data_IF_044961527915
#
_entry.id   IF_044961527915
#
_cell.length_a   1.000
_cell.length_b   1.000
_cell.length_c   1.000
_cell.angle_alpha   90.00
_cell.angle_beta   90.00
_cell.angle_gamma   90.00
#
_symmetry.space_group_name_H-M   'P 1'
#
loop_
_entity.id
_entity.type
_entity.pdbx_description
1 polymer ?
#
# COMPACT_ATOMS: atom_id res chain seq x y z
N UNK A 1 11.24 -6.20 -14.60
CA UNK A 1 12.02 -6.39 -14.03
C UNK A 1 12.94 -7.14 -13.87
N UNK A 2 12.63 -9.21 -14.17
CA UNK A 2 13.25 -10.07 -14.38
C UNK A 2 14.11 -10.14 -15.27
N UNK A 3 13.76 -9.39 -16.32
CA UNK A 3 14.55 -9.18 -17.39
C UNK A 3 15.38 -7.88 -16.93
N UNK A 4 15.88 -7.33 -15.80
CA UNK A 4 16.39 -5.82 -16.08
C UNK A 4 16.56 -5.16 -17.36
N UNK A 5 15.10 -4.38 -18.06
CA UNK A 5 15.14 -4.02 -18.62
C UNK A 5 13.72 -2.78 -18.32
N UNK A 6 14.03 -2.49 -16.77
CA UNK A 6 13.11 -1.50 -16.65
C UNK A 6 13.76 -0.14 -17.04
N UNK A 7 12.95 0.81 -17.53
CA UNK A 7 13.50 1.91 -17.76
C UNK A 7 14.16 2.66 -16.75
N UNK A 8 15.22 3.61 -16.88
CA UNK A 8 16.08 4.40 -15.70
C UNK A 8 15.09 5.56 -15.55
N UNK A 9 14.96 5.64 -14.29
CA UNK A 9 14.02 7.00 -13.58
C UNK A 9 15.09 8.64 -13.41
N UNK A 10 14.75 9.29 -13.77
CA UNK A 10 15.25 10.62 -13.87
C UNK A 10 14.51 12.12 -13.03
N UNK A 11 15.50 12.51 -12.33
CA UNK A 11 14.94 13.81 -11.89
C UNK A 11 15.99 14.97 -11.91
N UNK A 12 15.74 16.28 -12.67
CA UNK A 12 16.66 17.12 -12.64
C UNK A 12 17.69 16.88 -13.74
N UNK A 13 17.73 15.81 -14.59
CA UNK A 13 18.84 15.21 -15.47
C UNK A 13 19.49 14.21 -15.14
N UNK A 14 18.99 14.09 -13.70
CA UNK A 14 19.99 12.89 -12.76
C UNK A 14 19.89 11.53 -13.03
N UNK A 15 20.35 10.65 -12.98
CA UNK A 15 19.65 9.26 -12.61
C UNK A 15 19.46 8.67 -11.43
N UNK A 16 17.97 7.81 -11.20
CA UNK A 16 17.65 7.44 -10.22
C UNK A 16 17.92 6.46 -9.42
N UNK A 17 18.02 5.72 -8.41
CA UNK A 17 18.36 4.06 -7.86
C UNK A 17 17.14 3.13 -8.24
N UNK A 18 17.24 2.45 -8.92
CA UNK A 18 16.51 1.24 -9.22
C UNK A 18 15.64 0.50 -8.00
N UNK A 19 16.84 0.44 -7.15
CA UNK A 19 17.27 -1.31 -6.51
C UNK A 19 15.51 -1.09 -5.75
N UNK A 20 14.64 -0.25 -5.60
CA UNK A 20 13.59 -0.27 -4.24
C UNK A 20 12.35 -1.20 -5.65
N UNK A 21 12.74 -0.83 -6.70
CA UNK A 21 11.45 -1.65 -7.62
C UNK A 21 11.87 -3.34 -7.63
N UNK A 22 12.64 -3.61 -7.62
CA UNK A 22 13.16 -4.88 -7.28
C UNK A 22 13.14 -5.70 -5.94
N UNK A 23 12.87 -4.80 -4.82
CA UNK A 23 12.15 -5.41 -3.68
C UNK A 23 11.69 -5.24 -3.43
N UNK A 24 9.77 -5.02 -4.39
CA UNK A 24 8.60 -4.95 -4.20
C UNK A 24 7.58 -6.31 -4.61
N UNK A 25 8.16 -6.90 -5.87
CA UNK A 25 7.65 -8.35 -6.08
C UNK A 25 8.04 -9.88 -5.13
N UNK A 26 7.57 -10.25 -5.18
CA UNK A 26 8.39 -11.74 -4.38
C UNK A 26 8.79 -11.48 -3.33
N UNK A 27 8.27 -10.65 -2.38
CA UNK A 27 8.60 -10.53 -0.86
C UNK A 27 7.88 -10.58 -0.21
N UNK A 28 8.50 -10.64 1.72
CA UNK A 28 7.94 -10.76 2.54
C UNK A 28 8.01 -10.26 3.60
N UNK A 29 7.83 -9.71 4.45
CA UNK A 29 8.10 -9.30 5.92
C UNK A 29 8.08 -10.42 6.80
N UNK A 30 8.76 -10.92 7.52
CA UNK A 30 8.69 -11.84 8.39
C UNK A 30 9.16 -11.57 10.44
N UNK A 31 7.98 -11.66 10.68
CA UNK A 31 8.05 -11.18 12.28
C UNK A 31 9.17 -12.14 12.86
N UNK A 32 9.91 -11.24 13.86
CA UNK A 32 10.98 -12.33 14.94
C UNK A 32 10.79 -11.85 16.44
N UNK A 33 11.14 -12.35 17.27
CA UNK A 33 11.02 -11.81 18.44
C UNK A 33 11.93 -10.70 19.10
N UNK A 34 12.57 -10.16 18.14
CA UNK A 34 13.13 -8.54 18.91
C UNK A 34 13.54 -7.71 17.61
N UNK A 35 12.94 -8.18 16.05
CA UNK A 35 13.30 -7.47 15.38
C UNK A 35 12.56 -8.49 14.23
N UNK A 36 12.01 -7.72 13.07
CA UNK A 36 11.80 -8.41 11.47
C UNK A 36 12.37 -8.66 10.73
N UNK A 37 12.84 -9.15 10.15
CA UNK A 37 12.92 -9.54 8.70
C UNK A 37 12.74 -9.00 7.29
N UNK A 38 13.17 -8.97 6.13
CA UNK A 38 12.72 -8.91 5.21
C UNK A 38 13.61 -10.14 3.65
N UNK A 39 12.22 -11.51 3.54
CA UNK A 39 12.47 -12.17 2.47
C UNK A 39 12.39 -11.14 1.22
N UNK A 40 13.40 -12.03 -0.09
CA UNK A 40 12.99 -11.64 -1.35
C UNK A 40 13.33 -13.02 -2.29
N UNK A 41 12.24 -13.36 -2.89
CA UNK A 41 12.68 -14.92 -3.64
C UNK A 41 12.56 -14.30 -5.32
N UNK A 42 12.00 -13.18 -5.60
CA UNK A 42 12.76 -12.20 -6.96
C UNK A 42 14.05 -13.03 -8.19
N UNK A 43 15.00 -13.09 -6.89
CA UNK A 43 16.00 -13.32 -7.87
C UNK A 43 16.60 -14.92 -6.86
N UNK A 44 17.33 -15.89 -7.84
CA UNK A 44 17.96 -16.47 -7.42
C UNK A 44 17.20 -18.32 -8.36
N UNK A 45 17.75 -19.81 -8.44
CA UNK A 45 17.70 -20.32 -9.11
C UNK A 45 15.81 -21.12 -9.06
N UNK A 46 15.19 -20.90 -7.98
CA UNK A 46 13.61 -20.77 -7.93
C UNK A 46 12.92 -19.70 -7.77
N UNK A 47 12.92 -18.56 -8.71
CA UNK A 47 12.00 -17.87 -9.13
C UNK A 47 10.19 -18.35 -8.59
N UNK A 48 9.87 -17.39 -7.65
CA UNK A 48 8.37 -17.86 -7.67
C UNK A 48 7.46 -17.32 -9.03
N UNK A 49 6.84 -18.56 -9.46
CA UNK A 49 6.08 -18.71 -10.61
C UNK A 49 4.18 -18.24 -10.15
N UNK A 50 4.46 -17.83 -8.67
CA UNK A 50 2.92 -17.51 -8.25
C UNK A 50 2.18 -16.86 -7.82
N UNK A 51 1.10 -16.63 -7.81
CA UNK A 51 0.86 -15.63 -6.81
C UNK A 51 -0.16 -16.13 -5.48
N UNK A 52 -0.48 -15.34 -4.73
CA UNK A 52 -1.66 -15.90 -3.37
C UNK A 52 -2.89 -15.44 -3.69
N UNK A 53 -3.66 -15.93 -3.75
CA UNK A 53 -5.58 -15.17 -3.99
C UNK A 53 -6.11 -15.53 -2.91
N UNK A 54 -6.69 -14.51 -2.22
CA UNK A 54 -7.40 -14.51 -0.68
C UNK A 54 -8.86 -14.60 -1.15
N UNK A 55 -9.89 -14.80 -0.76
CA UNK A 55 -11.12 -14.58 -0.71
C UNK A 55 -12.20 -15.30 0.59
N UNK A 56 -13.39 -14.92 1.18
CA UNK A 56 -13.53 -15.39 2.30
C UNK A 56 -12.68 -15.62 3.35
N UNK A 57 -11.40 -15.38 3.08
CA UNK A 57 -10.13 -15.47 5.05
C UNK A 57 -9.57 -16.95 3.89
N UNK A 58 -9.81 -17.51 2.96
CA UNK A 58 -9.16 -18.34 2.71
C UNK A 58 -8.34 -18.34 1.50
N UNK A 59 -6.46 -18.88 1.50
CA UNK A 59 -6.01 -18.10 0.75
C UNK A 59 -5.40 -19.54 -0.05
N UNK A 60 -5.41 -19.55 -1.51
CA UNK A 60 -4.76 -20.10 -2.61
C UNK A 60 -3.80 -19.86 -3.30
N UNK A 61 -2.66 -21.16 -3.59
CA UNK A 61 -1.78 -20.50 -4.59
C UNK A 61 -2.27 -21.06 -6.03
N UNK A 62 -1.96 -19.81 -6.75
CA UNK A 62 -2.24 -20.04 -8.35
C UNK A 62 -0.75 -19.34 -8.96
N UNK A 63 0.02 -21.01 -10.12
CA UNK A 63 0.22 -20.22 -10.76
C UNK A 63 -0.06 -19.30 -11.66
N UNK A 64 0.46 -18.47 -12.21
CA UNK A 64 0.71 -17.33 -12.96
C UNK A 64 1.50 -17.87 -14.52
N UNK A 65 2.05 -18.77 -14.75
CA UNK A 65 2.64 -19.37 -15.63
C UNK A 65 2.99 -20.64 -16.31
N UNK A 66 2.60 -20.70 -17.89
CA UNK A 66 2.80 -22.21 -17.93
C UNK A 66 3.85 -22.45 -17.93
N UNK A 67 3.78 -23.61 -18.30
CA UNK A 67 4.98 -24.79 -17.98
C UNK A 67 6.54 -24.52 -18.99
N UNK A 68 5.93 -23.65 -20.09
CA UNK A 68 6.85 -23.06 -21.29
C UNK A 68 7.99 -21.83 -20.68
N UNK A 69 6.91 -21.02 -19.37
CA UNK A 69 7.52 -19.98 -18.74
C UNK A 69 6.81 -18.73 -19.67
N UNK A 70 5.65 -19.47 -20.42
CA UNK A 70 4.96 -17.59 -20.47
C UNK A 70 3.66 -17.36 -19.48
N UNK A 71 3.23 -16.28 -19.52
CA UNK A 71 3.01 -16.08 -18.21
C UNK A 71 1.13 -16.71 -18.88
N UNK A 72 0.51 -16.89 -17.42
CA UNK A 72 -1.23 -16.98 -17.92
C UNK A 72 -1.83 -15.74 -18.73
N UNK A 73 -2.36 -15.67 -19.97
CA UNK A 73 -3.21 -14.98 -20.41
C UNK A 73 -4.91 -14.69 -19.26
N UNK A 74 -5.16 -13.48 -19.52
CA UNK A 74 -6.60 -12.91 -18.57
C UNK A 74 -7.61 -13.81 -18.43
N UNK A 75 -7.98 -14.64 -19.95
CA UNK A 75 -8.87 -15.40 -20.12
C UNK A 75 -8.65 -16.73 -19.00
N UNK A 76 -7.59 -17.31 -18.98
CA UNK A 76 -6.86 -18.21 -18.31
C UNK A 76 -6.63 -18.00 -16.80
N UNK A 77 -6.42 -17.01 -16.84
CA UNK A 77 -6.51 -15.95 -14.93
C UNK A 77 -8.05 -15.93 -14.65
N UNK A 78 -8.84 -15.67 -15.31
CA UNK A 78 -10.26 -15.53 -15.08
C UNK A 78 -10.97 -16.88 -14.37
N UNK A 79 -10.40 -17.85 -15.54
CA UNK A 79 -10.92 -19.33 -15.12
C UNK A 79 -10.45 -19.43 -14.05
N UNK A 80 -9.50 -19.56 -13.39
CA UNK A 80 -8.69 -20.08 -12.81
C UNK A 80 -9.13 -19.11 -10.98
N UNK A 81 -9.51 -18.15 -11.08
CA UNK A 81 -9.93 -17.35 -10.64
C UNK A 81 -11.80 -17.51 -9.79
N UNK A 82 -11.93 -18.20 -10.92
CA UNK A 82 -13.47 -18.18 -10.77
C UNK A 82 -13.89 -19.85 -9.93
N UNK A 83 -12.62 -20.57 -10.25
CA UNK A 83 -12.02 -22.29 -9.48
C UNK A 83 -12.22 -21.37 -7.99
N UNK A 84 -11.44 -20.43 -7.95
CA UNK A 84 -11.53 -19.99 -6.64
C UNK A 84 -12.36 -19.34 -5.56
N UNK A 85 -13.16 -18.80 -6.06
CA UNK A 85 -14.19 -17.88 -5.86
C UNK A 85 -15.56 -19.26 -5.19
N UNK A 86 -15.39 -20.11 -6.49
CA UNK A 86 -16.27 -21.52 -5.91
C UNK A 86 -15.77 -22.44 -5.14
N UNK A 87 -14.77 -22.33 -5.02
CA UNK A 87 -14.02 -23.25 -3.57
C UNK A 87 -13.60 -22.59 -2.37
N UNK A 88 -14.43 -21.35 -2.27
CA UNK A 88 -14.52 -20.04 -1.05
C UNK A 88 -15.63 -19.45 -0.41
N UNK A 89 -17.00 -20.39 -1.05
CA UNK A 89 -17.76 -19.49 -1.08
C UNK A 89 -18.30 -19.15 0.16
N UNK A 90 -17.62 -20.56 1.56
CA UNK A 90 -18.13 -20.45 2.89
C UNK A 90 -16.95 -19.09 3.68
N UNK A 91 -18.06 -18.57 4.11
CA UNK A 91 -17.73 -17.36 5.36
C UNK A 91 -17.22 -17.55 6.46
N UNK A 92 -16.88 -19.27 7.15
CA UNK A 92 -17.27 -19.64 8.07
C UNK A 92 -15.82 -19.83 8.75
N UNK A 93 -14.30 -19.57 7.86
CA UNK A 93 -13.51 -19.97 7.80
C UNK A 93 -12.90 -18.64 9.14
N UNK A 94 -12.30 -19.35 10.03
CA UNK A 94 -10.96 -18.44 11.08
C UNK A 94 -10.38 -17.52 9.92
N UNK A 95 -10.19 -16.42 10.67
CA UNK A 95 -9.66 -15.41 9.46
C UNK A 95 -8.36 -15.36 10.34
N UNK A 96 -7.25 -16.01 9.54
CA UNK A 96 -6.20 -16.56 9.78
C UNK A 96 -5.02 -15.36 9.53
N UNK A 97 -5.36 -14.32 8.50
CA UNK A 97 -4.54 -13.11 8.21
C UNK A 97 -4.98 -12.53 9.04
N UNK A 98 -5.50 -11.87 9.63
CA UNK A 98 -5.70 -11.33 10.27
C UNK A 98 -4.37 -10.86 11.94
N UNK A 99 -4.08 -12.35 12.06
CA UNK A 99 -3.04 -12.51 12.88
C UNK A 99 -1.97 -11.53 12.50
N UNK A 100 -1.79 -11.18 11.34
CA UNK A 100 -0.63 -9.90 11.01
C UNK A 100 -0.93 -8.76 11.10
N UNK A 101 -2.19 -8.65 11.31
CA UNK A 101 -2.12 -6.92 12.19
C UNK A 101 -1.98 -6.72 13.38
N UNK A 102 -1.34 -7.87 14.17
CA UNK A 102 -1.49 -7.26 15.94
C UNK A 102 0.47 -6.84 15.93
N UNK A 103 0.27 -6.20 17.15
CA UNK A 103 1.50 -6.00 17.43
C UNK A 103 2.93 -6.74 17.09
N UNK A 104 3.86 -6.20 16.49
CA UNK A 104 4.53 -7.00 15.51
C UNK A 104 5.61 -8.53 16.69
N UNK A 105 5.40 -7.54 18.26
CA UNK A 105 6.11 -8.76 19.31
C UNK A 105 5.06 -9.94 19.61
N UNK A 106 3.62 -9.52 19.75
CA UNK A 106 2.74 -10.47 19.40
C UNK A 106 2.48 -11.67 18.52
N UNK A 107 2.79 -11.15 17.28
CA UNK A 107 2.75 -11.70 15.83
C UNK A 107 3.86 -12.41 15.99
N UNK A 108 4.93 -11.96 16.46
CA UNK A 108 6.30 -12.86 16.20
C UNK A 108 6.11 -14.06 17.27
N UNK A 109 5.43 -13.98 18.25
CA UNK A 109 5.06 -15.33 18.89
C UNK A 109 3.84 -16.29 18.63
N UNK A 110 2.63 -15.47 17.82
CA UNK A 110 1.59 -16.40 17.51
C UNK A 110 1.93 -17.09 15.96
N UNK A 111 2.70 -16.37 15.29
CA UNK A 111 3.74 -17.00 13.98
C UNK A 111 4.56 -18.07 14.17
N UNK A 112 5.82 -18.12 15.11
CA UNK A 112 6.14 -19.04 15.62
C UNK A 112 5.78 -20.25 15.90
N UNK A 113 3.91 -20.49 16.44
CA UNK A 113 3.52 -21.19 16.60
C UNK A 113 2.54 -21.66 15.74
N UNK A 114 2.30 -20.99 14.72
CA UNK A 114 1.32 -21.20 13.83
C UNK A 114 2.57 -22.19 13.21
N UNK A 115 3.82 -22.01 12.89
CA UNK A 115 4.59 -22.62 11.98
C UNK A 115 5.12 -24.04 12.80
N UNK A 116 4.82 -24.44 14.04
CA UNK A 116 4.52 -25.72 14.42
C UNK A 116 3.95 -27.10 13.64
N UNK A 117 2.76 -26.42 12.99
CA UNK A 117 2.54 -27.53 12.32
C UNK A 117 2.95 -27.33 10.97
N UNK A 118 3.03 -28.40 10.54
CA UNK A 118 3.43 -28.61 8.83
C UNK A 118 2.50 -27.58 7.97
N UNK A 119 1.35 -28.03 7.84
CA UNK A 119 0.41 -27.71 6.94
C UNK A 119 0.54 -26.18 6.96
N UNK A 120 0.52 -25.60 8.28
CA UNK A 120 0.08 -24.21 8.32
C UNK A 120 1.68 -23.54 7.87
N UNK A 121 2.56 -24.71 8.48
CA UNK A 121 4.36 -24.24 8.20
C UNK A 121 4.14 -24.01 6.20
N UNK A 122 3.71 -24.92 5.40
CA UNK A 122 3.32 -25.14 4.27
C UNK A 122 2.98 -23.98 3.55
N UNK A 123 1.42 -23.51 3.91
CA UNK A 123 0.83 -22.67 3.41
C UNK A 123 1.44 -21.11 3.92
N UNK A 124 2.22 -21.29 5.09
CA UNK A 124 2.70 -19.75 5.28
C UNK A 124 3.97 -19.18 4.21
N UNK A 125 4.86 -20.56 4.07
CA UNK A 125 5.50 -20.33 3.39
C UNK A 125 5.56 -19.99 1.72
N UNK A 126 4.11 -20.69 1.33
CA UNK A 126 3.30 -20.06 -0.15
C UNK A 126 3.30 -18.80 0.01
N UNK A 127 2.58 -18.20 0.70
CA UNK A 127 2.42 -16.77 0.86
C UNK A 127 3.49 -15.58 0.91
N UNK A 128 4.64 -16.35 1.67
CA UNK A 128 5.91 -15.78 2.06
C UNK A 128 6.29 -15.70 0.29
N UNK A 129 6.25 -16.53 -0.31
CA UNK A 129 6.93 -16.80 -1.62
C UNK A 129 6.03 -15.91 -2.67
N UNK A 130 4.87 -15.62 -2.83
CA UNK A 130 4.39 -15.50 -3.84
C UNK A 130 4.38 -14.00 -4.59
N UNK A 131 4.69 -13.79 -5.81
CA UNK A 131 5.01 -12.76 -6.23
C UNK A 131 3.99 -11.50 -6.01
N UNK A 132 2.61 -11.49 -5.52
CA UNK A 132 2.20 -10.23 -4.84
C UNK A 132 0.53 -11.90 -3.90
N UNK A 133 0.03 -10.78 -3.61
CA UNK A 133 -1.17 -11.08 -3.07
C UNK A 133 -2.66 -10.43 -3.67
N UNK A 134 -3.39 -11.05 -3.80
CA UNK A 134 -4.83 -10.74 -4.89
C UNK A 134 -6.01 -10.61 -3.59
N UNK A 135 -6.97 -9.69 -3.15
CA UNK A 135 -7.38 -10.11 -2.42
C UNK A 135 -8.83 -9.78 -2.91
N UNK A 136 -9.98 -10.66 -2.88
CA UNK A 136 -11.02 -10.28 -3.27
C UNK A 136 -11.94 -9.99 -2.19
N UNK A 137 -12.22 -9.12 -2.42
CA UNK A 137 -13.37 -8.07 -1.05
C UNK A 137 -14.57 -8.56 -1.18
N UNK A 138 -15.40 -9.13 -0.12
CA UNK A 138 -17.01 -8.67 0.19
C UNK A 138 -17.02 -7.10 0.28
N UNK A 139 -18.24 -7.21 -0.21
CA UNK A 139 -19.16 -5.51 0.28
C UNK A 139 -19.15 -5.01 1.43
N UNK A 140 -18.69 -3.79 1.28
CA UNK A 140 -18.98 -2.99 2.49
C UNK A 140 -20.14 -2.61 2.97
N UNK A 141 -20.56 -2.42 4.44
CA UNK A 141 -21.62 -1.74 4.31
C UNK A 141 -21.98 0.19 4.33
N UNK A 142 -23.34 -0.29 3.38
CA UNK A 142 -23.45 1.26 2.89
C UNK A 142 -23.62 2.17 3.26
N UNK A 143 -23.05 3.53 2.56
CA UNK A 143 -22.55 4.63 2.94
C UNK A 143 -23.09 5.96 2.57
N UNK A 144 -23.36 7.10 2.99
CA UNK A 144 -23.55 8.14 2.39
C UNK A 144 -22.40 8.51 1.29
N UNK A 145 -23.00 8.74 0.15
CA UNK A 145 -21.89 9.46 -0.68
C UNK A 145 -20.32 9.97 -0.01
N UNK A 146 -20.59 11.27 0.58
CA UNK A 146 -19.70 11.91 1.25
C UNK A 146 -18.98 11.49 1.76
N UNK A 147 -18.75 10.50 2.18
CA UNK A 147 -18.25 9.70 2.98
C UNK A 147 -17.77 8.27 2.10
N UNK A 148 -18.33 8.01 1.20
CA UNK A 148 -17.95 6.52 0.44
C UNK A 148 -16.30 6.16 0.08
N UNK A 149 -15.66 7.68 0.09
CA UNK A 149 -14.22 7.38 -0.35
C UNK A 149 -13.34 7.35 0.60
N UNK A 150 -14.16 7.91 1.90
CA UNK A 150 -13.23 7.83 3.36
C UNK A 150 -13.02 6.27 3.82
N UNK A 151 -14.15 5.55 3.47
CA UNK A 151 -14.58 4.53 3.56
C UNK A 151 -14.21 3.26 3.48
N UNK A 152 -13.78 3.55 1.55
CA UNK A 152 -13.15 2.81 0.64
C UNK A 152 -11.59 3.37 1.31
N UNK A 153 -11.09 4.25 1.51
CA UNK A 153 -9.81 4.27 2.06
C UNK A 153 -9.30 3.11 3.43
N UNK A 154 -10.47 3.73 4.47
CA UNK A 154 -9.81 2.75 5.28
C UNK A 154 -10.39 1.25 5.24
N UNK A 155 -11.15 1.01 4.50
CA UNK A 155 -11.14 -0.74 3.89
C UNK A 155 -9.73 -0.74 3.10
N UNK A 156 -9.15 -0.24 2.23
CA UNK A 156 -7.87 -0.40 1.94
C UNK A 156 -6.40 -0.36 2.68
N UNK A 157 -6.68 0.14 3.59
CA UNK A 157 -5.90 0.81 4.99
C UNK A 157 -5.72 -0.54 5.29
N UNK A 158 -7.04 -0.86 6.51
CA UNK A 158 -7.11 -1.98 7.24
C UNK A 158 -8.02 -2.82 7.19
N UNK A 159 -9.22 -3.17 6.20
CA UNK A 159 -10.07 -3.71 5.83
C UNK A 159 -11.68 -3.64 6.65
N UNK A 160 -11.34 -2.40 7.03
CA UNK A 160 -12.50 -2.28 7.80
C UNK A 160 -12.79 -2.61 9.03
N UNK A 161 -12.50 -3.68 9.61
CA UNK A 161 -12.53 -4.08 10.88
C UNK A 161 -12.40 -5.83 10.83
N UNK A 162 -12.86 -6.81 11.83
CA UNK A 162 -12.66 -8.06 12.34
C UNK A 162 -13.68 -8.80 11.68
N UNK A 163 -14.60 -8.46 11.22
CA UNK A 163 -16.22 -8.59 10.88
C UNK A 163 -16.82 -8.38 9.30
N UNK A 164 -15.13 -7.87 9.08
CA UNK A 164 -15.28 -7.53 7.18
C UNK A 164 -14.38 -8.15 6.65
N UNK A 165 -13.10 -7.30 5.68
CA UNK A 165 -12.37 -7.67 4.88
C UNK A 165 -10.95 -7.58 5.66
N UNK A 166 -10.79 -6.87 7.04
CA UNK A 166 -9.28 -7.16 7.54
C UNK A 166 -8.79 -8.80 7.95
N UNK A 167 -9.61 -9.65 7.97
CA UNK A 167 -9.03 -10.80 7.58
C UNK A 167 -8.75 -11.81 6.56
N UNK A 168 -9.18 -11.11 5.51
CA UNK A 168 -8.80 -11.02 3.81
C UNK A 168 -7.62 -10.70 3.51
N UNK A 169 -6.67 -10.92 4.35
CA UNK A 169 -5.25 -10.05 3.96
C UNK A 169 -4.30 -10.97 4.47
N UNK A 170 -2.66 -10.58 4.39
CA UNK A 170 -1.77 -10.95 4.89
C UNK A 170 -0.60 -9.79 4.73
N UNK A 171 -0.55 -8.79 5.60
CA UNK A 171 -0.48 -7.44 6.37
C UNK A 171 1.56 -7.74 5.80
N UNK A 172 2.06 -9.09 6.29
CA UNK A 172 3.46 -8.66 5.97
C UNK A 172 3.54 -8.76 4.85
N UNK A 173 2.77 -9.05 3.68
CA UNK A 173 2.94 -9.41 2.37
C UNK A 173 2.95 -8.08 1.61
N UNK A 174 4.65 -8.08 0.88
CA UNK A 174 5.18 -6.44 0.31
C UNK A 174 3.72 -5.91 -0.31
N UNK A 175 3.00 -6.59 -1.30
CA UNK A 175 1.97 -5.62 -2.57
C UNK A 175 0.87 -7.07 -1.87
N UNK A 176 -0.17 -6.38 -1.46
CA UNK A 176 -1.29 -6.64 -1.93
C UNK A 176 -2.42 -5.83 -2.78
N UNK A 177 -2.79 -6.30 -3.83
CA UNK A 177 -4.08 -6.07 -4.49
C UNK A 177 -5.36 -6.09 -3.87
N UNK A 178 -6.37 -5.33 -3.82
CA UNK A 178 -7.29 -5.35 -3.24
C UNK A 178 -8.77 -5.40 -4.75
N UNK A 179 -9.66 -5.96 -4.94
CA UNK A 179 -10.59 -6.15 -5.88
C UNK A 179 -12.04 -6.00 -5.08
N UNK A 180 -12.65 -5.08 -4.46
CA UNK A 180 -14.04 -5.03 -3.80
C UNK A 180 -15.23 -5.87 -4.74
N UNK A 181 -15.94 -6.63 -4.65
CA UNK A 181 -17.31 -6.51 -5.08
C UNK A 181 -18.39 -5.64 -5.70
N UNK A 182 -17.88 -3.99 -4.94
CA UNK A 182 -18.46 -3.27 -5.24
C UNK A 182 -18.19 -2.06 -6.56
N UNK A 183 -16.67 -2.86 -6.74
CA UNK A 183 -15.70 -2.39 -7.75
C UNK A 183 -15.06 -1.01 -7.42
N UNK A 184 -14.66 -1.44 -5.53
CA UNK A 184 -13.72 -0.48 -5.19
C UNK A 184 -12.78 -1.20 -5.30
N UNK A 185 -11.53 -0.30 -5.58
CA UNK A 185 -10.28 -1.56 -5.92
C UNK A 185 -8.80 -0.37 -5.06
N UNK A 186 -7.66 -1.24 -5.06
CA UNK A 186 -6.72 -0.25 -4.44
C UNK A 186 -5.94 -1.09 -3.99
N UNK A 187 -4.96 -0.84 -3.21
CA UNK A 187 -3.48 -1.36 -2.63
C UNK A 187 -3.65 -1.21 -1.54
N UNK A 188 -2.49 -2.41 -0.65
CA UNK A 188 -2.21 -2.12 0.55
C UNK A 188 -0.74 -2.63 0.74
N UNK A 189 0.92 -1.50 0.86
CA UNK A 189 1.74 -2.21 0.85
C UNK A 189 2.53 -2.60 2.18
N UNK A 190 3.54 -3.32 2.28
CA UNK A 190 4.43 -3.01 3.45
C UNK A 190 5.96 -2.56 3.19
N UNK A 191 6.25 -1.27 3.99
CA UNK A 191 6.85 -0.18 4.03
C UNK A 191 8.07 -0.35 3.87
N UNK A 192 8.65 -1.64 4.46
CA UNK A 192 10.16 -1.81 4.72
C UNK A 192 10.97 -1.76 2.98
N UNK A 193 10.43 -2.29 2.23
CA UNK A 193 11.18 -2.74 0.89
C UNK A 193 11.02 -1.47 -0.14
N UNK A 194 10.40 -0.64 0.22
CA UNK A 194 10.27 0.72 -0.84
C UNK A 194 9.87 1.58 -0.71
N UNK A 195 9.68 2.78 -1.32
CA UNK A 195 8.91 4.00 -0.81
C UNK A 195 7.67 4.05 -1.83
N UNK A 196 6.96 5.28 -1.72
CA UNK A 196 5.31 5.50 -2.50
C UNK A 196 5.76 5.72 -4.02
N UNK A 197 7.10 6.32 -4.65
CA UNK A 197 6.90 6.46 -6.23
C UNK A 197 7.33 5.38 -6.68
N UNK A 198 7.72 4.28 -6.23
CA UNK A 198 8.04 2.67 -6.97
C UNK A 198 6.43 1.84 -7.05
N UNK A 199 5.90 2.37 -6.03
CA UNK A 199 4.65 1.71 -6.13
C UNK A 199 3.38 2.59 -7.54
N UNK A 200 3.42 3.93 -7.08
CA UNK A 200 2.49 4.68 -7.94
C UNK A 200 3.31 4.20 -9.25
N UNK A 201 4.48 3.93 -9.86
CA UNK A 201 5.02 3.80 -11.40
C UNK A 201 4.47 2.43 -11.62
N UNK A 202 4.40 1.29 -10.25
CA UNK A 202 3.67 -0.09 -10.73
C UNK A 202 2.89 0.23 -10.97
N UNK A 203 1.30 0.81 -10.46
CA UNK A 203 0.07 0.96 -10.47
C UNK A 203 -0.09 1.80 -12.03
N UNK A 204 0.42 3.06 -11.92
CA UNK A 204 0.31 3.55 -13.51
C UNK A 204 0.69 2.78 -14.37
N UNK A 205 1.72 1.81 -14.83
CA UNK A 205 1.96 0.70 -15.84
C UNK A 205 0.19 -0.43 -15.48
N UNK A 206 0.04 -0.77 -14.68
CA UNK A 206 -0.78 -1.62 -14.35
C UNK A 206 -2.27 -0.89 -14.85
N UNK A 207 -2.95 0.41 -14.14
CA UNK A 207 -3.92 0.94 -14.90
C UNK A 207 -3.91 1.03 -16.83
N UNK A 208 -2.61 1.45 -17.01
CA UNK A 208 -2.37 1.28 -18.57
C UNK A 208 -2.47 0.05 -19.27
N UNK A 209 -2.19 -0.88 -18.41
CA UNK A 209 -2.02 -1.80 -19.14
C UNK A 209 -3.41 -2.58 -18.98
N UNK A 210 -4.07 -2.70 -17.92
CA UNK A 210 -5.73 -2.67 -18.36
C UNK A 210 -6.86 -2.44 -19.34
N UNK A 211 -6.69 -1.22 -19.96
CA UNK A 211 -7.02 -0.43 -20.64
C UNK A 211 -6.80 -0.76 -22.16
N UNK A 212 -5.51 -1.62 -22.38
CA UNK A 212 -5.12 -2.07 -23.58
C UNK A 212 -6.30 -2.92 -24.23
N UNK A 213 -6.59 -3.17 -25.28
CA UNK A 213 -7.43 -4.46 -26.10
C UNK A 213 -6.63 -5.97 -25.83
N UNK A 214 -7.51 -6.21 -25.70
CA UNK A 214 -6.49 -7.81 -25.32
C UNK A 214 -6.64 -8.33 -26.82
N UNK A 215 -5.36 -8.97 -27.24
CA UNK A 215 -4.79 -9.28 -28.36
C UNK A 215 -4.51 -11.20 -28.48
N UNK A 216 -5.72 -11.80 -29.30
CA UNK A 216 -5.08 -13.41 -29.55
C UNK A 216 -6.22 -13.98 -28.85
N UNK A 217 -6.57 -14.92 -29.32
CA UNK A 217 -7.42 -15.98 -28.37
C UNK A 217 -6.61 -17.16 -27.43
N UNK A 218 -7.17 -17.13 -26.30
CA UNK A 218 -5.99 -17.98 -25.39
C UNK A 218 -6.02 -19.53 -25.60
N UNK A 219 -5.42 -20.22 -25.47
CA UNK A 219 -5.15 -21.96 -25.85
C UNK A 219 -5.98 -22.41 -25.04
N UNK A 220 -6.52 -22.87 -25.34
CA UNK A 220 -7.78 -23.86 -24.80
C UNK A 220 -7.14 -25.29 -23.95
N UNK A 221 -6.44 -24.67 -23.39
CA UNK A 221 -5.59 -26.05 -22.69
C UNK A 221 -5.99 -26.19 -20.80
N UNK A 222 -5.95 -27.32 -20.40
CA UNK A 222 -6.51 -27.68 -19.32
C UNK A 222 -5.67 -27.47 -18.39
N UNK A 223 -6.06 -26.29 -17.58
CA UNK A 223 -5.80 -25.55 -16.39
C UNK A 223 -5.70 -26.49 -14.72
N UNK A 224 -4.81 -26.65 -14.45
CA UNK A 224 -4.78 -27.19 -13.17
C UNK A 224 -5.70 -26.47 -11.65
N UNK A 225 -5.91 -27.32 -10.80
CA UNK A 225 -6.94 -26.46 -9.75
C UNK A 225 -6.54 -25.76 -8.85
N UNK A 226 -6.67 -24.40 -8.69
CA UNK A 226 -5.39 -23.80 -7.45
C UNK A 226 -5.42 -24.30 -6.72
N UNK A 227 -4.41 -24.58 -5.55
CA UNK A 227 -3.67 -25.28 -4.34
C UNK A 227 -4.70 -24.25 -3.44
N UNK A 228 -5.42 -24.63 -2.88
CA UNK A 228 -5.98 -24.08 -1.45
C UNK A 228 -4.92 -24.28 -0.44
N UNK A 229 -4.69 -23.15 0.52
CA UNK A 229 -3.86 -23.07 1.86
C UNK A 229 -4.39 -23.11 2.79
N UNK A 230 -4.15 -24.57 3.61
CA UNK A 230 -5.19 -25.34 4.60
C UNK A 230 -4.30 -24.55 6.05
N UNK A 231 -5.23 -24.44 6.70
CA UNK A 231 -4.54 -23.80 8.17
C UNK A 231 -5.27 -24.67 8.71
N UNK A 232 -4.54 -25.59 10.07
CA UNK A 232 -5.02 -26.40 11.26
C UNK A 232 -4.88 -25.41 12.42
N UNK A 233 -6.44 -25.35 12.56
CA UNK A 233 -6.45 -24.34 13.91
C UNK A 233 -6.49 -24.94 15.04
N UNK A 234 -5.29 -24.61 15.92
CA UNK A 234 -5.57 -25.70 17.59
C UNK A 234 -6.53 -24.03 18.43
N UNK A 235 -6.39 -24.61 19.77
CA UNK A 235 -7.42 -23.75 20.56
C UNK A 235 -6.23 -22.32 20.89
N UNK A 236 -4.88 -22.87 21.03
CA UNK A 236 -4.02 -21.37 20.84
C UNK A 236 -3.84 -20.88 19.81
N UNK A 237 -3.89 -21.11 18.61
CA UNK A 237 -3.86 -20.35 17.31
C UNK A 237 -5.72 -19.31 17.69
N UNK A 238 -6.22 -20.17 17.80
CA UNK A 238 -7.71 -19.56 17.46
C UNK A 238 -8.25 -18.66 18.81
N UNK A 239 -6.94 -18.64 19.78
CA UNK A 239 -6.99 -17.52 20.91
C UNK A 239 -6.43 -16.40 20.33
N UNK A 240 -5.26 -16.81 19.56
CA UNK A 240 -4.26 -15.46 18.88
C UNK A 240 -4.94 -14.96 18.17
N UNK A 241 -5.92 -15.47 17.59
CA UNK A 241 -6.54 -14.97 16.11
C UNK A 241 -8.16 -13.81 17.13
N UNK A 242 -8.39 -14.56 18.30
CA UNK A 242 -9.24 -13.42 18.86
C UNK A 242 -8.73 -12.56 19.52
N UNK A 243 -7.78 -12.24 20.12
CA UNK A 243 -6.95 -11.19 20.35
C UNK A 243 -6.42 -10.16 19.05
N UNK A 244 -6.08 -10.84 18.59
CA UNK A 244 -5.63 -10.31 17.41
C UNK A 244 -6.81 -9.37 16.85
N UNK A 245 -8.59 -9.72 16.42
CA UNK A 245 -9.33 -9.10 16.58
C UNK A 245 -9.48 -8.16 17.24
N UNK A 246 -9.65 -8.40 18.86
CA UNK A 246 -9.82 -7.34 19.48
C UNK A 246 -8.68 -6.06 19.32
N UNK A 247 -7.49 -5.94 19.52
CA UNK A 247 -6.72 -5.36 19.04
C UNK A 247 -6.68 -4.83 17.37
N UNK A 248 -7.20 -5.49 16.63
CA UNK A 248 -7.35 -4.45 15.01
C UNK A 248 -8.94 -3.54 15.64
N UNK A 249 -9.94 -4.08 16.17
CA UNK A 249 -11.25 -3.40 16.23
C UNK A 249 -10.64 -1.93 16.76
N UNK A 250 -9.96 -2.02 18.49
CA UNK A 250 -9.69 -0.82 18.74
C UNK A 250 -9.18 0.34 17.81
N UNK A 251 -7.65 -0.38 17.63
CA UNK A 251 -6.98 0.23 16.01
C UNK A 251 -8.07 0.88 15.35
N UNK A 252 -8.71 0.14 14.30
CA UNK A 252 -9.96 0.59 13.67
C UNK A 252 -10.81 1.98 14.13
N UNK A 253 -11.40 1.93 15.17
CA UNK A 253 -12.35 2.67 16.34
C UNK A 253 -11.35 4.16 16.79
N UNK A 254 -10.52 3.90 16.39
CA UNK A 254 -9.55 5.36 17.36
C UNK A 254 -8.70 5.70 15.91
N UNK A 255 -9.00 5.45 14.46
CA UNK A 255 -8.81 5.93 13.16
C UNK A 255 -9.62 6.77 12.22
N UNK A 256 -9.84 7.90 13.07
CA UNK A 256 -10.28 9.30 11.69
C UNK A 256 -9.83 9.54 10.58
N UNK A 257 -10.66 8.94 9.40
CA UNK A 257 -9.68 9.31 8.24
C UNK A 257 -10.91 10.06 7.38
N UNK A 258 -10.41 10.84 6.56
CA UNK A 258 -11.11 11.52 5.33
C UNK A 258 -10.50 11.92 4.18
N UNK A 259 -10.99 11.18 2.95
CA UNK A 259 -10.54 11.70 1.76
C UNK A 259 -11.59 12.99 1.04
N UNK A 260 -10.52 14.35 0.96
CA UNK A 260 -11.33 15.34 -0.06
C UNK A 260 -10.75 15.16 -0.95
N UNK A 261 -10.94 15.44 -2.26
CA UNK A 261 -10.99 15.91 -3.75
C UNK A 261 -11.59 17.02 -3.92
N UNK A 262 -9.95 17.88 -3.68
CA UNK A 262 -10.25 19.39 -3.86
C UNK A 262 -10.35 19.81 -5.31
N UNK A 263 -11.52 20.37 -5.62
CA UNK A 263 -12.17 20.63 -7.25
C UNK A 263 -11.36 21.89 -7.82
N UNK A 264 -11.15 22.44 -6.65
CA UNK A 264 -11.21 24.39 -7.39
C UNK A 264 -10.05 24.45 -8.08
N UNK A 265 -8.47 23.62 -7.74
CA UNK A 265 -8.23 24.21 -9.15
C UNK A 265 -6.84 22.84 -8.86
N UNK A 266 -5.89 22.61 -9.42
CA UNK A 266 -4.61 21.72 -9.34
C UNK A 266 -3.22 22.70 -9.85
N UNK A 267 -2.24 21.79 -10.32
CA UNK A 267 -0.60 22.16 -10.35
C UNK A 267 -0.75 23.39 -11.01
N UNK A 268 -1.65 23.89 -11.91
CA UNK A 268 -2.00 24.98 -12.62
C UNK A 268 -2.03 26.02 -12.38
N UNK A 269 -2.16 25.85 -11.68
CA UNK A 269 -2.29 27.67 -10.56
C UNK A 269 -1.14 27.93 -9.77
N UNK A 270 -0.44 26.75 -8.82
CA UNK A 270 0.44 27.29 -8.81
C UNK A 270 1.99 28.02 -9.39
N UNK A 271 2.09 26.75 -10.61
CA UNK A 271 2.51 27.15 -11.72
C UNK A 271 2.24 28.64 -12.20
N UNK A 272 1.26 29.03 -12.78
CA UNK A 272 1.08 30.30 -13.14
C UNK A 272 2.09 31.02 -12.46
N UNK A 273 1.68 31.04 -11.01
CA UNK A 273 2.08 31.94 -10.06
C UNK A 273 4.11 31.67 -10.20
N UNK A 274 4.24 30.90 -10.61
CA UNK A 274 5.80 30.35 -10.70
C UNK A 274 6.04 30.03 -9.50
N UNK A 275 5.30 29.41 -8.37
CA UNK A 275 5.57 28.83 -7.41
C UNK A 275 5.21 26.97 -7.40
N UNK A 276 6.03 26.73 -6.80
CA UNK A 276 5.89 24.71 -6.65
C UNK A 276 5.05 24.54 -6.02
N UNK A 277 4.24 23.61 -7.07
CA UNK A 277 2.58 23.40 -6.61
C UNK A 277 2.80 22.53 -5.09
N UNK A 278 4.37 21.83 -5.02
CA UNK A 278 4.26 20.71 -3.71
C UNK A 278 4.64 22.15 -2.59
N UNK A 279 5.39 23.10 -2.60
CA UNK A 279 5.36 23.81 -1.69
C UNK A 279 4.44 24.88 -1.23
N UNK A 280 3.16 24.81 -1.68
CA UNK A 280 2.14 25.72 -2.26
C UNK A 280 1.35 24.82 -1.39
N UNK A 281 1.47 23.96 -1.39
CA UNK A 281 0.07 22.87 -0.73
C UNK A 281 0.72 23.05 0.66
N UNK A 282 2.06 22.51 1.05
CA UNK A 282 2.65 22.39 2.24
C UNK A 282 2.94 23.41 3.19
N UNK A 283 2.31 24.55 2.77
CA UNK A 283 2.32 25.78 3.19
C UNK A 283 0.96 26.18 3.55
N UNK A 284 -0.25 25.71 2.20
CA UNK A 284 -1.43 25.35 3.09
C UNK A 284 -1.56 24.54 3.89
N UNK A 285 -0.97 23.78 4.13
CA UNK A 285 -1.34 23.02 5.42
C UNK A 285 -0.91 23.28 6.70
N UNK A 286 0.38 24.72 6.77
CA UNK A 286 1.08 25.16 7.87
C UNK A 286 0.34 26.12 8.21
N UNK A 287 -0.18 26.78 6.94
CA UNK A 287 -1.38 27.84 7.67
C UNK A 287 -3.31 27.10 8.30
N UNK A 288 -3.25 26.46 7.65
CA UNK A 288 -4.67 25.67 7.86
C UNK A 288 -4.26 24.86 9.54
N UNK A 289 -3.22 24.34 10.18
CA UNK A 289 -2.79 23.58 11.21
C UNK A 289 -2.82 25.42 12.43
N UNK A 290 -2.13 26.42 11.51
CA UNK A 290 -1.71 27.55 12.63
C UNK A 290 -3.09 27.74 12.82
N UNK A 291 -4.08 27.95 11.96
CA UNK A 291 -5.38 28.71 12.16
C UNK A 291 -6.23 27.98 13.24
N UNK A 292 -6.30 26.24 13.61
CA UNK A 292 -7.04 25.33 14.21
C UNK A 292 -5.87 26.03 15.42
N UNK A 293 -4.70 25.45 16.18
CA UNK A 293 -3.66 25.49 16.98
C UNK A 293 -3.22 26.72 17.53
N UNK A 294 -3.13 27.91 16.66
CA UNK A 294 -2.27 29.11 17.18
C UNK A 294 -0.85 29.16 17.42
N UNK A 295 -0.29 28.14 16.49
CA UNK A 295 1.09 27.17 16.46
C UNK A 295 1.55 26.52 15.49
N UNK A 296 2.84 26.86 15.21
CA UNK A 296 3.00 25.80 14.66
C UNK A 296 3.86 24.23 14.93
N UNK A 297 3.79 23.26 14.45
CA UNK A 297 4.21 21.93 15.27
C UNK A 297 5.45 21.20 14.03
N UNK A 298 6.39 20.55 14.65
CA UNK A 298 6.99 19.65 13.45
C UNK A 298 6.45 18.78 12.98
N UNK A 299 6.49 19.06 11.06
CA UNK A 299 5.79 19.35 10.15
C UNK A 299 7.39 18.17 9.48
N UNK A 300 6.88 16.75 9.39
CA UNK A 300 7.74 15.90 8.69
C UNK A 300 6.99 15.85 7.06
N UNK A 301 8.03 15.87 6.13
CA UNK A 301 7.79 15.58 4.83
C UNK A 301 8.76 14.65 4.40
N UNK A 302 8.69 13.69 3.18
CA UNK A 302 9.60 12.66 2.79
C UNK A 302 10.19 13.12 1.86
N UNK A 303 11.22 13.53 1.33
CA UNK A 303 12.34 13.77 0.86
C UNK A 303 12.89 12.47 0.11
N UNK A 304 12.74 12.18 -1.15
CA UNK A 304 13.68 11.08 -1.86
C UNK A 304 15.03 10.96 -2.00
N UNK A 305 15.71 10.28 -1.50
CA UNK A 305 16.99 10.35 -1.71
C UNK A 305 17.60 8.96 -2.76
N UNK A 306 16.40 8.80 -4.07
CA UNK A 306 16.64 7.79 -4.96
C UNK A 306 17.78 8.72 -5.81
N UNK A 307 18.34 9.71 -5.76
CA UNK A 307 20.11 10.45 -6.40
C UNK A 307 20.90 9.30 -5.94
N UNK A 308 21.28 9.31 -4.81
CA UNK A 308 22.26 7.91 -4.01
C UNK A 308 22.24 6.79 -4.53
N UNK A 309 23.00 5.71 -4.15
CA UNK A 309 22.65 4.23 -4.48
C UNK A 309 22.02 4.07 -3.13
N UNK A 310 21.11 3.01 -3.29
CA UNK A 310 20.29 2.89 -2.37
C UNK A 310 19.55 3.68 -1.53
N UNK A 311 19.62 4.91 -1.84
CA UNK A 311 18.57 5.96 -1.26
C UNK A 311 17.71 5.81 -0.97
N UNK A 312 16.44 5.69 0.29
CA UNK A 312 15.48 5.85 0.74
C UNK A 312 14.76 7.17 0.67
N UNK A 313 14.70 7.72 1.89
CA UNK A 313 14.25 8.83 2.26
C UNK A 313 14.97 9.86 3.15
N UNK A 314 15.01 11.00 3.13
CA UNK A 314 15.25 12.22 4.22
C UNK A 314 13.86 12.84 4.81
N UNK A 315 14.31 14.11 5.84
CA UNK A 315 13.37 14.80 6.13
C UNK A 315 13.40 16.36 5.33
N UNK A 316 12.56 16.97 4.49
CA UNK A 316 12.11 18.38 4.64
C UNK A 316 11.35 18.35 5.70
N UNK A 317 11.40 19.70 6.66
CA UNK A 317 10.64 20.41 7.71
C UNK A 317 10.00 21.20 7.38
N UNK A 318 8.73 21.14 6.58
CA UNK A 318 7.63 22.64 6.45
C UNK A 318 7.27 23.26 7.45
N UNK A 319 8.00 22.99 8.45
CA UNK A 319 7.39 24.27 9.89
C UNK A 319 9.59 25.27 9.80
N UNK A 320 9.48 25.84 9.39
CA UNK A 320 10.16 26.83 9.48
C UNK A 320 10.39 27.99 9.58
N UNK A 321 11.29 29.03 9.81
CA UNK A 321 10.99 30.54 10.42
C UNK A 321 10.20 31.28 9.02
N UNK A 322 10.04 31.35 8.35
CA UNK A 322 9.97 31.89 7.13
C UNK A 322 8.48 31.22 6.85
N UNK A 323 8.06 30.14 7.16
CA UNK A 323 6.26 29.35 7.02
C UNK A 323 5.41 30.17 8.62
N UNK A 324 6.33 29.86 9.29
CA UNK A 324 5.86 30.52 10.53
C UNK A 324 5.56 32.07 10.32
N UNK A 325 6.48 33.08 9.42
CA UNK A 325 6.24 34.53 9.90
C UNK A 325 4.68 34.70 8.94
N UNK A 326 5.01 33.82 7.78
CA UNK A 326 3.38 33.72 6.84
C UNK A 326 2.47 33.70 7.09
N UNK A 327 2.14 32.28 8.16
CA UNK A 327 0.97 31.72 8.97
C UNK A 327 0.31 33.50 9.70
N UNK A 328 1.64 33.67 10.44
CA UNK A 328 1.16 34.74 11.66
C UNK A 328 0.55 35.75 10.72
N UNK A 329 1.02 36.25 9.48
CA UNK A 329 0.81 37.50 8.97
C UNK A 329 -0.25 37.05 8.23
N UNK A 330 -1.23 35.96 7.55
CA UNK A 330 -1.66 36.10 6.63
C UNK A 330 -3.48 36.34 6.97
N UNK A 331 -3.81 36.38 8.19
CA UNK A 331 -5.54 36.61 9.20
C UNK A 331 -4.91 37.76 10.37
N UNK A 332 -3.21 38.32 9.73
CA UNK A 332 -3.80 39.53 10.52
C UNK A 332 -4.33 40.79 9.55
N UNK A 333 -5.29 41.48 10.24
CA UNK A 333 -5.78 42.75 10.24
C UNK A 333 -4.71 44.10 9.94
N UNK A 334 -3.60 43.75 10.57
CA UNK A 334 -2.57 44.62 10.50
C UNK A 334 -1.27 44.64 9.38
N UNK A 335 -1.75 43.52 8.28
CA UNK A 335 -0.73 43.55 7.05
C UNK A 335 -1.28 43.94 6.01
N UNK A 336 -1.06 44.06 4.59
CA UNK A 336 -1.50 44.50 3.69
C UNK A 336 -1.13 43.38 2.98
N UNK A 337 -2.54 42.96 1.56
CA UNK A 337 -2.54 42.40 0.97
C UNK A 337 -1.23 41.92 -0.16
N UNK A 338 -0.71 42.44 -0.03
CA UNK A 338 0.86 42.98 -0.66
C UNK A 338 2.21 42.06 0.30
N UNK A 339 1.86 42.51 1.30
CA UNK A 339 2.54 41.79 2.47
C UNK A 339 2.57 40.67 2.90
N UNK A 340 0.96 40.13 2.75
CA UNK A 340 0.93 38.67 2.57
C UNK A 340 1.22 37.82 1.22
N UNK A 341 1.15 38.27 0.47
CA UNK A 341 1.77 37.39 -0.86
C UNK A 341 3.24 37.73 -0.62
N UNK A 342 3.92 38.63 -0.19
CA UNK A 342 5.12 38.42 -0.46
C UNK A 342 5.83 37.40 0.79
N UNK A 343 5.25 37.17 1.63
CA UNK A 343 5.39 36.46 2.41
C UNK A 343 5.33 34.70 2.65
N UNK A 344 4.16 34.92 1.48
CA UNK A 344 3.88 33.78 0.91
C UNK A 344 4.95 33.19 0.29
N UNK A 345 5.47 33.78 -1.19
CA UNK A 345 6.23 33.82 -2.05
C UNK A 345 7.77 33.28 -1.51
N UNK A 346 7.82 34.15 -0.19
CA UNK A 346 8.99 33.68 0.82
C UNK A 346 9.43 32.63 1.33
N UNK A 347 8.36 31.92 1.56
CA UNK A 347 7.99 31.03 2.74
C UNK A 347 8.02 29.37 1.43
N UNK A 348 7.37 29.96 0.42
CA UNK A 348 7.40 28.93 -0.50
C UNK A 348 8.53 28.32 -1.24
N UNK A 349 9.73 29.87 -1.35
CA UNK A 349 10.87 29.96 -1.85
C UNK A 349 11.78 28.98 -0.24
N UNK A 350 11.67 29.49 0.36
CA UNK A 350 12.32 28.57 1.55
C UNK A 350 11.89 27.21 1.53
N UNK A 351 10.61 26.98 0.91
CA UNK A 351 10.58 25.42 1.31
C UNK A 351 11.18 24.76 0.43
N UNK A 352 11.35 25.05 -0.60
CA UNK A 352 11.81 24.54 -2.06
C UNK A 352 13.32 24.62 -1.81
N UNK A 353 14.07 25.21 -1.34
CA UNK A 353 15.26 25.40 -0.75
C UNK A 353 15.67 24.10 -0.27
N UNK A 354 14.91 23.94 0.98
CA UNK A 354 14.69 22.68 1.97
C UNK A 354 14.33 21.88 0.92
N UNK A 355 13.46 21.75 -0.22
CA UNK A 355 13.37 20.22 -0.80
C UNK A 355 14.55 20.10 -1.55
N UNK A 356 15.49 21.20 -2.48
CA UNK A 356 16.49 20.89 -3.18
C UNK A 356 17.70 20.46 -2.84
N UNK A 357 17.86 20.61 -1.34
CA UNK A 357 19.21 20.39 -0.62
C UNK A 357 19.19 18.87 -0.55
#
# INVERSE_FOLDING_TARGET
>A
VSSETLPVEYMGGKPLCMNQYYQILSSCRIPGPKRDSIVNYAKGKNQSRHITVVHNFQFFELDVYNSDGSPLTADQLFIQLEKIWNSSLQTNKEPIGILTTNHRNSWAKAYNNLLKDKTNKESVRSIEKSICTVCLDAPMPRVSDDIYKSHVAAQMLHGGGSRFNSGNRWFDKTLQFIIAEDGSCGLVYEHAPSEGPPIVALLDHIVEFTKKPEVGKSPTVPLPMPKKLRFNITPEIKNDIENAKQNLNIMVEDLDIKVMVFHQFGKGFPKSEKISPDGFIQLALQLAYYRMYGRACATYESASLRMFRLGRTDTIRSASVASLKFVQSMDSPDKSDQEKADLLRRATQAHREYTDM
#
